data_IF_622546717093
#
_entry.id   IF_622546717093
#
_cell.length_a   1.000
_cell.length_b   1.000
_cell.length_c   1.000
_cell.angle_alpha   90.00
_cell.angle_beta   90.00
_cell.angle_gamma   90.00
#
_symmetry.space_group_name_H-M   'P 1'
#
loop_
_entity.id
_entity.type
_entity.pdbx_description
1 polymer ?
#
# COMPACT_ATOMS: atom_id res chain seq x y z
N UNK A 1 -34.26 53.08 42.80
CA UNK A 1 -33.79 54.21 41.94
C UNK A 1 -33.68 53.94 40.82
N UNK A 2 -35.18 53.58 39.99
CA UNK A 2 -35.23 55.05 39.26
C UNK A 2 -34.27 54.93 38.19
N UNK A 3 -34.97 54.79 37.05
CA UNK A 3 -36.07 55.02 35.68
C UNK A 3 -35.57 54.55 34.62
N UNK A 4 -36.56 53.74 34.26
CA UNK A 4 -37.98 53.72 33.61
C UNK A 4 -37.88 55.04 32.63
N UNK A 5 -38.40 54.27 31.18
CA UNK A 5 -39.16 55.55 30.41
C UNK A 5 -38.63 55.68 28.85
N UNK A 6 -38.95 56.17 27.80
CA UNK A 6 -40.09 55.88 27.19
C UNK A 6 -40.19 55.58 25.70
N UNK A 7 -40.49 54.72 24.80
CA UNK A 7 -41.64 55.01 24.41
C UNK A 7 -41.61 55.72 23.38
N UNK A 8 -42.29 55.62 21.88
CA UNK A 8 -43.24 56.16 21.25
C UNK A 8 -42.27 55.95 19.35
N UNK A 9 -43.11 55.02 18.78
CA UNK A 9 -44.26 55.23 17.80
C UNK A 9 -44.46 56.38 16.70
N UNK A 10 -44.04 56.44 15.77
CA UNK A 10 -45.18 57.41 14.80
C UNK A 10 -44.94 56.53 13.62
N UNK A 11 -45.33 55.78 12.60
CA UNK A 11 -46.26 56.32 11.02
C UNK A 11 -45.71 56.41 9.78
N UNK A 12 -46.13 55.25 9.40
CA UNK A 12 -47.00 55.65 7.68
C UNK A 12 -46.38 55.98 6.60
N UNK A 13 -46.29 54.93 5.86
CA UNK A 13 -47.25 54.70 4.59
C UNK A 13 -46.19 55.04 2.96
N UNK A 14 -46.39 54.43 2.57
CA UNK A 14 -46.27 54.24 0.88
C UNK A 14 -45.52 53.11 0.04
N UNK A 15 -46.07 52.02 -0.22
CA UNK A 15 -47.44 51.78 -1.20
C UNK A 15 -46.27 52.55 -2.29
N UNK A 16 -46.21 51.20 -3.38
CA UNK A 16 -46.30 50.78 -4.65
C UNK A 16 -45.31 50.20 -5.31
N UNK A 17 -45.10 49.34 -5.71
CA UNK A 17 -45.48 48.41 -6.54
C UNK A 17 -44.31 48.48 -7.70
N UNK A 18 -43.44 47.84 -7.85
CA UNK A 18 -43.24 47.21 -9.29
C UNK A 18 -42.49 45.42 -8.84
N UNK A 19 -43.86 44.58 -9.40
CA UNK A 19 -43.65 43.14 -9.68
C UNK A 19 -42.48 43.24 -10.73
N UNK A 20 -41.55 42.70 -10.35
CA UNK A 20 -40.42 41.87 -11.90
C UNK A 20 -40.52 40.77 -10.60
N UNK A 21 -41.07 39.74 -11.21
CA UNK A 21 -40.80 38.35 -10.85
C UNK A 21 -39.66 37.82 -11.68
N UNK A 22 -38.48 38.12 -11.18
CA UNK A 22 -37.26 37.09 -11.10
C UNK A 22 -36.68 35.91 -10.79
N UNK A 23 -37.98 34.61 -11.78
CA UNK A 23 -37.54 33.20 -11.41
C UNK A 23 -36.34 32.89 -11.65
N UNK A 24 -35.24 33.16 -10.76
CA UNK A 24 -34.08 32.30 -10.94
C UNK A 24 -34.70 30.76 -10.75
N UNK A 25 -34.49 29.94 -11.50
CA UNK A 25 -34.72 28.85 -11.62
C UNK A 25 -33.28 28.15 -11.26
N UNK A 26 -33.71 27.75 -9.68
CA UNK A 26 -32.36 26.62 -9.62
C UNK A 26 -32.15 25.86 -11.09
N UNK A 27 -31.35 26.13 -11.81
CA UNK A 27 -30.66 24.70 -12.54
C UNK A 27 -29.79 23.70 -11.92
N UNK A 28 -30.86 22.86 -11.64
CA UNK A 28 -30.10 21.28 -10.88
C UNK A 28 -29.27 21.34 -12.17
N UNK A 29 -27.78 20.92 -11.71
CA UNK A 29 -26.26 20.55 -12.45
C UNK A 29 -26.77 19.16 -12.62
N UNK A 30 -27.36 18.91 -13.61
CA UNK A 30 -27.23 17.09 -14.29
C UNK A 30 -26.15 16.62 -14.66
N UNK A 31 -25.54 15.89 -13.13
CA UNK A 31 -24.38 15.61 -13.92
C UNK A 31 -24.28 14.56 -15.14
N UNK A 32 -23.46 15.04 -16.46
CA UNK A 32 -23.22 14.63 -17.16
C UNK A 32 -23.95 13.19 -17.81
N UNK A 33 -24.39 12.86 -18.52
CA UNK A 33 -24.97 11.43 -18.68
C UNK A 33 -23.06 10.42 -18.14
N UNK A 34 -22.91 9.51 -17.75
CA UNK A 34 -21.63 8.71 -17.77
C UNK A 34 -21.46 8.11 -19.75
N UNK A 35 -20.15 7.98 -19.75
CA UNK A 35 -19.72 7.41 -21.29
C UNK A 35 -20.53 6.45 -21.31
N UNK A 36 -21.40 5.72 -22.29
CA UNK A 36 -21.83 4.08 -23.15
C UNK A 36 -20.96 3.59 -22.09
N UNK A 37 -21.17 2.12 -21.24
CA UNK A 37 -20.32 1.41 -21.21
C UNK A 37 -19.74 0.98 -22.83
N UNK A 38 -18.92 0.09 -22.46
CA UNK A 38 -18.37 -0.76 -23.85
C UNK A 38 -19.35 -1.83 -24.13
N UNK A 39 -19.86 -2.35 -24.53
CA UNK A 39 -20.93 -3.46 -24.95
C UNK A 39 -19.99 -4.63 -25.14
N UNK A 40 -21.04 -5.42 -24.66
CA UNK A 40 -19.59 -7.01 -24.51
C UNK A 40 -19.20 -7.48 -25.94
N UNK A 41 -18.78 -6.85 -26.72
CA UNK A 41 -18.48 -7.27 -28.03
C UNK A 41 -16.97 -6.58 -28.51
N UNK A 42 -16.85 -5.63 -27.55
CA UNK A 42 -15.38 -5.01 -28.05
C UNK A 42 -13.77 -5.39 -27.53
N UNK A 43 -13.77 -6.43 -28.15
CA UNK A 43 -12.65 -7.13 -28.30
C UNK A 43 -11.29 -6.11 -27.50
N UNK A 44 -11.16 -5.76 -26.93
CA UNK A 44 -9.78 -4.81 -26.38
C UNK A 44 -9.00 -5.93 -26.34
N UNK A 45 -7.85 -5.43 -27.21
CA UNK A 45 -6.60 -5.98 -27.80
C UNK A 45 -6.19 -6.42 -26.16
N UNK A 46 -5.97 -7.23 -26.05
CA UNK A 46 -5.22 -7.53 -24.75
C UNK A 46 -4.08 -7.75 -25.33
N UNK A 47 -3.37 -6.12 -24.55
CA UNK A 47 -1.48 -6.01 -24.36
C UNK A 47 -1.52 -7.15 -23.24
N UNK A 48 -0.59 -7.69 -23.68
CA UNK A 48 -0.24 -8.80 -22.62
C UNK A 48 0.70 -7.29 -21.13
N UNK A 49 0.22 -7.42 -20.56
CA UNK A 49 0.17 -5.81 -19.09
C UNK A 49 0.87 -6.49 -18.52
N UNK A 50 1.48 -7.57 -18.73
CA UNK A 50 2.36 -8.45 -17.26
C UNK A 50 3.75 -9.01 -17.31
N UNK A 51 4.10 -8.78 -18.76
CA UNK A 51 6.08 -9.45 -18.79
C UNK A 51 7.03 -8.55 -18.10
N UNK A 52 6.61 -7.59 -17.47
CA UNK A 52 7.69 -6.87 -16.61
C UNK A 52 7.66 -6.42 -15.86
N UNK A 53 6.54 -6.83 -15.09
CA UNK A 53 5.84 -6.29 -13.31
C UNK A 53 6.67 -7.83 -12.27
N UNK A 54 6.92 -7.83 -11.81
CA UNK A 54 7.19 -8.50 -10.57
C UNK A 54 5.77 -10.01 -10.30
N UNK A 55 6.13 -10.65 -9.66
CA UNK A 55 5.11 -11.21 -9.55
C UNK A 55 4.12 -10.79 -8.75
N UNK A 56 4.69 -10.28 -7.40
CA UNK A 56 3.82 -9.31 -6.12
C UNK A 56 2.91 -7.83 -6.86
N UNK A 57 3.27 -7.32 -8.15
CA UNK A 57 2.80 -6.38 -8.74
C UNK A 57 1.69 -6.44 -10.16
N UNK A 58 1.69 -8.05 -10.18
CA UNK A 58 0.76 -8.75 -11.33
C UNK A 58 -0.61 -8.75 -10.93
N UNK A 59 -1.85 -8.54 -11.34
CA UNK A 59 -3.10 -8.69 -11.28
C UNK A 59 -3.08 -10.68 -10.38
N UNK A 60 -3.77 -10.49 -9.65
CA UNK A 60 -3.93 -11.79 -8.92
C UNK A 60 -5.08 -12.20 -8.59
N UNK A 61 -5.80 -13.45 -8.54
CA UNK A 61 -7.34 -13.80 -7.98
C UNK A 61 -7.15 -14.73 -6.50
N UNK A 62 -8.23 -14.42 -5.46
CA UNK A 62 -8.16 -15.21 -4.40
C UNK A 62 -9.77 -15.25 -4.55
N UNK A 63 -10.22 -16.10 -3.98
CA UNK A 63 -11.74 -16.37 -3.98
C UNK A 63 -12.50 -15.56 -5.26
N UNK A 64 -12.04 -16.21 -6.28
CA UNK A 64 -13.16 -15.38 -7.33
C UNK A 64 -13.00 -13.95 -7.21
N UNK A 65 -12.02 -12.95 -6.84
CA UNK A 65 -12.06 -11.79 -6.60
C UNK A 65 -10.56 -11.30 -6.91
N UNK A 66 -10.70 -10.54 -8.08
CA UNK A 66 -8.93 -10.31 -8.60
C UNK A 66 -9.01 -8.81 -8.33
N UNK A 67 -7.76 -9.06 -8.09
CA UNK A 67 -6.57 -7.84 -7.10
C UNK A 67 -5.88 -7.42 -8.25
N UNK A 68 -5.82 -5.80 -8.17
CA UNK A 68 -4.82 -5.21 -9.07
C UNK A 68 -3.80 -4.34 -8.18
N UNK A 69 -2.66 -4.55 -8.26
CA UNK A 69 -1.77 -3.98 -7.44
C UNK A 69 -1.40 -2.61 -8.08
N UNK A 70 -0.99 -1.87 -7.31
CA UNK A 70 -1.02 -0.35 -7.88
C UNK A 70 0.57 -0.41 -8.07
N UNK A 71 1.28 0.47 -8.91
CA UNK A 71 2.55 0.55 -9.10
C UNK A 71 3.07 1.94 -8.07
N UNK A 72 2.80 2.82 -7.69
CA UNK A 72 2.79 3.72 -6.97
C UNK A 72 2.29 3.83 -5.63
N UNK A 73 2.80 3.88 -4.20
CA UNK A 73 1.93 3.96 -3.02
C UNK A 73 2.13 5.76 -2.89
N UNK A 74 2.49 6.65 -3.52
CA UNK A 74 2.91 8.37 -2.93
C UNK A 74 1.22 8.63 -2.98
N UNK A 75 1.40 9.19 -1.88
CA UNK A 75 -0.03 9.64 -1.21
C UNK A 75 -1.02 9.05 -0.77
N UNK A 76 -1.18 7.79 -0.69
CA UNK A 76 -2.03 6.88 -0.30
C UNK A 76 -2.67 6.60 0.92
N UNK A 77 -3.57 7.06 1.08
CA UNK A 77 -4.24 7.05 2.09
C UNK A 77 -6.36 6.27 1.84
N UNK A 78 -6.03 5.77 3.26
CA UNK A 78 -7.53 4.57 3.47
C UNK A 78 -8.05 4.67 5.06
N UNK A 79 -9.11 4.27 5.17
CA UNK A 79 -9.61 4.32 6.28
C UNK A 79 -10.45 3.16 6.09
N UNK A 80 -10.37 1.75 7.40
CA UNK A 80 -11.16 1.09 7.13
C UNK A 80 -10.78 0.11 8.76
N UNK A 81 -10.86 -1.07 8.31
CA UNK A 81 -10.94 -2.29 9.62
C UNK A 81 -9.67 -2.91 9.38
N UNK A 82 -8.21 -3.17 10.57
CA UNK A 82 -7.66 -3.67 10.53
C UNK A 82 -7.72 -5.17 11.29
N UNK A 83 -7.15 -5.54 11.02
CA UNK A 83 -7.23 -7.52 11.72
C UNK A 83 -5.52 -7.61 12.14
N UNK A 84 -5.16 -8.87 12.72
CA UNK A 84 -3.63 -9.11 12.61
C UNK A 84 -4.06 -11.08 12.84
N UNK A 85 -2.64 -11.34 12.13
CA UNK A 85 -2.68 -12.67 12.18
C UNK A 85 -1.26 -13.19 12.67
N UNK A 86 -0.78 -14.19 13.09
CA UNK A 86 -0.26 -14.51 14.36
C UNK A 86 0.64 -16.20 13.85
N UNK A 87 0.34 -16.78 15.05
CA UNK A 87 1.15 -18.08 15.32
C UNK A 87 1.41 -18.98 14.34
N UNK A 88 -0.02 -19.12 13.50
CA UNK A 88 -0.33 -20.51 12.14
C UNK A 88 0.36 -20.14 11.31
N UNK A 89 0.93 -18.66 10.70
CA UNK A 89 1.45 -18.11 9.63
C UNK A 89 3.33 -17.79 10.44
N UNK A 90 3.44 -17.95 11.38
CA UNK A 90 5.15 -17.19 11.39
C UNK A 90 5.93 -18.61 10.95
N UNK A 91 6.88 -18.16 10.80
CA UNK A 91 7.90 -18.86 9.94
C UNK A 91 7.69 -19.37 8.60
N UNK A 92 6.48 -19.09 7.74
CA UNK A 92 5.71 -19.54 6.36
C UNK A 92 6.40 -18.12 5.69
N UNK A 93 6.68 -18.64 4.46
CA UNK A 93 6.45 -17.25 3.41
C UNK A 93 5.59 -16.55 3.04
N UNK A 94 5.80 -15.45 3.17
CA UNK A 94 4.89 -14.24 2.88
C UNK A 94 4.92 -14.03 1.02
N UNK A 95 3.96 -13.11 0.77
CA UNK A 95 3.97 -13.00 -0.79
C UNK A 95 4.84 -12.18 -1.55
N UNK A 96 6.10 -11.47 -0.67
CA UNK A 96 7.08 -10.81 -1.07
C UNK A 96 8.14 -12.11 -1.10
N UNK A 97 7.62 -12.90 -0.72
CA UNK A 97 9.40 -13.92 -0.59
C UNK A 97 9.70 -14.14 0.73
N UNK A 98 9.96 -12.92 1.55
CA UNK A 98 10.33 -13.11 2.87
C UNK A 98 9.67 -14.08 4.26
N UNK A 99 10.65 -14.33 4.98
CA UNK A 99 9.85 -15.75 5.92
C UNK A 99 8.94 -14.68 6.69
N UNK A 100 7.73 -14.96 7.15
CA UNK A 100 6.79 -14.18 8.36
C UNK A 100 7.13 -14.15 9.70
N UNK A 101 7.68 -13.38 10.41
CA UNK A 101 8.51 -13.05 11.43
C UNK A 101 6.40 -12.23 12.26
N UNK A 102 5.83 -12.71 12.62
CA UNK A 102 4.98 -12.09 14.00
C UNK A 102 5.58 -11.46 14.86
N UNK A 103 6.92 -10.89 15.23
CA UNK A 103 7.65 -10.17 15.89
C UNK A 103 8.12 -8.98 15.26
N UNK A 104 8.01 -9.09 13.80
CA UNK A 104 8.26 -8.05 13.15
C UNK A 104 6.91 -6.87 13.17
N UNK A 105 7.48 -5.79 12.89
CA UNK A 105 6.58 -4.54 12.25
C UNK A 105 6.22 -4.44 10.74
N UNK A 106 5.08 -5.23 10.56
CA UNK A 106 4.70 -5.89 9.09
C UNK A 106 3.07 -5.54 9.50
N UNK A 107 2.60 -5.60 7.87
CA UNK A 107 1.80 -6.11 7.56
C UNK A 107 1.64 -6.45 5.97
N UNK A 108 0.17 -6.91 5.79
CA UNK A 108 0.04 -7.11 4.43
C UNK A 108 -1.50 -6.66 4.14
N UNK A 109 -1.15 -5.92 2.73
CA UNK A 109 -2.51 -5.19 2.41
C UNK A 109 -2.72 -5.67 0.43
N UNK A 110 -3.75 -5.62 -0.27
CA UNK A 110 -4.31 -6.17 -1.28
C UNK A 110 -3.30 -5.57 -2.33
N UNK A 111 -3.32 -4.12 -2.43
CA UNK A 111 -2.79 -3.70 -3.56
C UNK A 111 -1.55 -3.28 -3.24
N UNK A 112 -1.49 -2.53 -2.30
CA UNK A 112 0.18 -1.49 -2.04
C UNK A 112 1.10 -2.14 -2.43
N UNK A 113 2.30 -1.64 -3.38
CA UNK A 113 3.99 -2.37 -4.01
C UNK A 113 4.54 -3.10 -2.24
N UNK A 114 5.09 -4.03 -2.53
CA UNK A 114 5.94 -4.59 -1.38
C UNK A 114 7.06 -3.84 -0.92
N UNK A 115 7.41 -3.58 0.51
CA UNK A 115 8.22 -2.46 0.56
C UNK A 115 7.58 -0.98 1.21
N UNK A 116 6.47 -1.04 0.65
CA UNK A 116 5.75 0.30 1.36
C UNK A 116 5.79 0.61 3.20
N UNK A 117 6.17 1.44 3.16
CA UNK A 117 6.15 1.94 4.77
C UNK A 117 4.64 2.55 5.04
N UNK A 118 4.14 2.34 5.89
CA UNK A 118 2.41 2.89 6.42
C UNK A 118 2.65 3.27 7.75
N UNK A 119 2.09 4.52 7.81
CA UNK A 119 2.02 4.91 8.86
C UNK A 119 0.56 4.74 9.22
N UNK A 120 -0.03 4.06 10.43
CA UNK A 120 -1.29 3.40 10.85
C UNK A 120 -1.35 4.08 11.97
N UNK A 121 -2.90 4.53 12.26
CA UNK A 121 -3.24 4.79 13.36
C UNK A 121 -4.34 3.94 13.72
N UNK A 122 -4.62 3.96 14.99
CA UNK A 122 -5.52 3.14 15.32
C UNK A 122 -7.00 4.79 16.46
N UNK A 123 -8.20 4.31 15.58
CA UNK A 123 -9.14 5.61 15.79
C UNK A 123 -9.82 5.57 16.84
N UNK A 124 -9.69 4.10 17.39
CA UNK A 124 -10.35 4.11 18.74
C UNK A 124 -9.79 4.70 20.29
N UNK A 125 -7.96 4.72 20.04
CA UNK A 125 -7.23 4.91 21.01
C UNK A 125 -6.40 5.53 20.88
N UNK A 126 -5.98 6.49 19.53
CA UNK A 126 -4.71 7.22 19.16
C UNK A 126 -3.49 6.82 18.92
N UNK A 127 -3.23 5.41 19.67
CA UNK A 127 -2.02 4.76 18.99
C UNK A 127 -1.67 4.68 17.62
N UNK A 128 0.41 5.28 17.72
CA UNK A 128 0.14 5.19 15.96
C UNK A 128 1.53 4.25 15.92
N UNK A 129 1.53 3.58 14.90
CA UNK A 129 2.73 2.81 14.31
C UNK A 129 3.18 3.19 13.21
N UNK A 130 4.36 2.74 12.48
CA UNK A 130 4.91 2.72 11.36
C UNK A 130 4.92 0.89 10.91
N UNK A 131 4.66 0.80 9.97
CA UNK A 131 4.22 -0.99 9.30
C UNK A 131 4.90 -0.55 7.87
N UNK A 132 5.57 -2.01 7.66
CA UNK A 132 6.27 -2.44 5.95
C UNK A 132 5.18 -3.43 5.46
N UNK A 133 4.51 -3.20 4.46
CA UNK A 133 4.11 -4.00 3.72
C UNK A 133 4.85 -5.36 3.32
N UNK A 134 4.53 -6.37 3.04
CA UNK A 134 6.02 -7.91 3.31
C UNK A 134 4.84 -8.83 2.46
N UNK A 135 3.56 -8.55 2.25
CA UNK A 135 3.09 -9.32 2.61
C UNK A 135 1.04 -9.60 1.29
N UNK A 136 0.30 -9.93 1.40
CA UNK A 136 -0.88 -9.67 0.45
C UNK A 136 -2.16 -10.22 1.77
N UNK A 137 -2.71 -9.72 1.25
CA UNK A 137 -4.41 -9.79 2.26
C UNK A 137 -4.46 -8.24 2.40
N UNK A 138 -5.48 -8.65 3.64
CA UNK A 138 -6.93 -9.73 4.13
C UNK A 138 -7.83 -9.45 3.18
N UNK A 139 -7.88 -10.79 2.76
CA UNK A 139 -8.87 -11.49 1.66
C UNK A 139 -10.47 -11.74 2.25
N UNK A 140 -10.50 -11.35 3.99
CA UNK A 140 -11.62 -11.16 4.52
C UNK A 140 -12.42 -9.84 4.27
N UNK A 141 -13.61 -10.10 3.85
CA UNK A 141 -14.78 -8.66 3.49
C UNK A 141 -14.40 -6.96 4.99
N UNK A 142 -14.54 -6.38 4.07
CA UNK A 142 -14.35 -5.39 4.94
C UNK A 142 -13.45 -5.17 6.09
N UNK A 143 -12.01 -5.85 5.47
CA UNK A 143 -10.86 -5.29 6.33
C UNK A 143 -9.83 -4.77 5.46
N UNK A 144 -9.22 -3.76 5.47
CA UNK A 144 -8.57 -2.86 4.83
C UNK A 144 -6.83 -3.65 4.70
N UNK A 145 -6.30 -4.08 5.96
CA UNK A 145 -5.41 -4.00 6.57
C UNK A 145 -5.22 -5.12 7.58
N UNK A 146 -4.07 -6.57 7.90
CA UNK A 146 -3.71 -7.35 8.68
C UNK A 146 -2.22 -7.54 9.36
N UNK A 147 -2.47 -6.73 10.28
CA UNK A 147 -0.97 -6.45 11.17
C UNK A 147 -0.77 -7.87 11.54
N UNK A 148 1.06 -7.38 11.89
CA UNK A 148 1.27 -8.44 12.45
C UNK A 148 1.00 -8.65 14.43
N UNK A 149 1.48 -9.75 14.85
CA UNK A 149 1.08 -10.07 16.22
C UNK A 149 1.77 -8.28 16.93
N UNK A 150 3.27 -8.17 16.95
CA UNK A 150 3.90 -7.00 17.40
C UNK A 150 3.06 -5.57 17.12
N UNK A 151 2.97 -5.47 15.90
CA UNK A 151 2.24 -4.47 15.77
C UNK A 151 1.09 -4.34 15.79
N UNK A 152 -0.26 -4.96 15.89
CA UNK A 152 -1.33 -5.12 16.72
C UNK A 152 -1.72 -4.31 17.89
N UNK A 153 -0.14 -6.01 18.57
CA UNK A 153 0.08 -5.26 20.31
C UNK A 153 0.21 -3.92 20.75
N UNK A 154 1.08 -2.88 19.25
CA UNK A 154 1.51 -2.18 19.75
C UNK A 154 0.19 -0.68 20.02
N UNK A 155 -0.44 -0.99 18.84
CA UNK A 155 -1.91 0.34 18.94
C UNK A 155 -2.95 -0.70 19.56
N UNK A 156 -2.51 -1.70 20.82
CA UNK A 156 -3.32 -2.05 21.59
C UNK A 156 -4.52 -3.05 21.40
N UNK A 157 -4.52 -3.75 20.21
CA UNK A 157 -5.72 -3.99 18.98
C UNK A 157 -5.80 -5.77 19.56
N UNK A 158 -4.49 -6.59 20.56
CA UNK A 158 -4.93 -7.06 20.36
C UNK A 158 -6.34 -8.51 20.94
N UNK A 159 -6.70 -7.96 21.92
CA UNK A 159 -7.60 -8.55 22.86
C UNK A 159 -9.09 -8.29 22.11
N UNK A 160 -9.19 -7.12 21.41
CA UNK A 160 -10.73 -6.95 20.07
C UNK A 160 -10.23 -7.48 18.68
N UNK A 161 -9.05 -7.47 18.17
CA UNK A 161 -8.87 -8.86 17.10
C UNK A 161 -8.93 -7.77 16.00
N UNK A 162 -9.50 -6.46 16.39
CA UNK A 162 -10.37 -5.35 14.92
C UNK A 162 -9.82 -4.39 15.78
N UNK A 163 -9.66 -3.81 15.08
CA UNK A 163 -9.39 -2.39 15.54
C UNK A 163 -10.10 -1.22 13.85
N UNK A 164 -10.36 -0.17 14.10
CA UNK A 164 -10.72 1.04 12.84
C UNK A 164 -9.32 1.71 12.79
N UNK A 165 -8.94 1.78 11.49
CA UNK A 165 -7.58 2.50 11.60
C UNK A 165 -7.53 3.13 10.06
N UNK A 166 -6.68 4.31 10.15
CA UNK A 166 -6.59 5.15 9.31
C UNK A 166 -4.96 4.85 9.00
N UNK A 167 -4.93 4.48 7.65
CA UNK A 167 -3.56 4.30 7.12
C UNK A 167 -3.05 5.28 5.92
N UNK A 168 -1.59 5.59 6.14
CA UNK A 168 -1.35 6.61 5.07
C UNK A 168 0.45 5.81 4.77
N UNK A 169 0.68 6.15 3.16
CA UNK A 169 1.97 5.63 2.66
C UNK A 169 3.07 6.86 3.26
N UNK A 170 3.82 6.40 3.46
CA UNK A 170 5.22 7.43 4.36
C UNK A 170 6.43 7.43 3.47
N UNK A 171 6.95 8.33 2.75
CA UNK A 171 8.10 8.07 2.18
C UNK A 171 9.95 7.91 3.21
N UNK A 172 10.04 6.97 3.57
CA UNK A 172 11.31 6.55 4.38
C UNK A 172 12.63 7.71 3.94
N UNK A 173 12.91 8.13 2.75
CA UNK A 173 13.92 9.11 2.79
C UNK A 173 13.59 10.76 3.06
N UNK A 174 12.42 11.01 3.76
CA UNK A 174 12.21 12.04 4.25
C UNK A 174 12.87 11.84 5.56
N UNK A 175 14.25 13.21 6.16
CA UNK A 175 14.82 12.87 7.13
C UNK A 175 14.30 12.60 8.48
N UNK A 176 12.82 13.26 9.13
CA UNK A 176 12.38 12.92 10.15
C UNK A 176 11.35 11.73 10.15
N UNK A 177 10.99 11.17 8.97
CA UNK A 177 10.42 10.17 9.15
C UNK A 177 11.37 9.05 8.83
N UNK A 178 12.79 9.06 8.39
CA UNK A 178 13.60 7.43 8.80
C UNK A 178 14.07 7.51 9.93
N UNK A 179 14.32 8.85 10.73
CA UNK A 179 14.61 8.48 11.92
C UNK A 179 13.19 7.37 12.61
N UNK A 180 12.26 7.83 12.59
CA UNK A 180 10.83 7.20 12.98
C UNK A 180 10.73 5.43 12.25
N UNK A 181 11.52 5.77 11.50
CA UNK A 181 11.22 4.40 10.54
C UNK A 181 12.16 3.19 10.98
N UNK A 182 13.71 4.05 11.21
CA UNK A 182 14.84 3.16 12.02
C UNK A 182 14.46 3.04 13.22
N UNK A 183 13.82 3.63 13.78
CA UNK A 183 13.47 3.34 15.59
C UNK A 183 12.16 2.15 15.25
N UNK A 184 11.57 2.31 15.14
CA UNK A 184 10.23 1.28 14.27
C UNK A 184 10.67 -0.30 13.97
N UNK A 185 11.64 0.15 12.97
CA UNK A 185 12.34 -1.11 12.13
C UNK A 185 13.81 -1.55 12.57
N UNK A 186 14.70 -1.10 13.89
CA UNK A 186 15.91 -1.20 13.53
C UNK A 186 16.66 -2.22 12.85
N UNK A 187 16.22 -3.33 12.77
CA UNK A 187 16.41 -5.21 12.15
C UNK A 187 15.89 -4.58 10.78
N UNK A 188 15.56 -4.10 10.24
CA UNK A 188 15.39 -3.72 8.61
C UNK A 188 16.51 -2.85 8.19
N UNK A 189 17.03 -1.97 8.91
CA UNK A 189 18.38 -1.20 8.62
C UNK A 189 19.41 -1.87 8.88
N UNK A 190 19.45 -2.92 9.70
CA UNK A 190 20.71 -3.48 9.56
C UNK A 190 20.55 -5.34 9.57
N UNK A 191 21.69 -6.12 8.97
CA UNK A 191 21.34 -7.29 8.39
C UNK A 191 21.73 -7.77 7.11
N UNK A 192 20.99 -8.99 6.75
CA UNK A 192 21.37 -9.80 5.34
C UNK A 192 20.56 -9.16 4.06
N UNK A 193 20.87 -8.41 3.54
CA UNK A 193 19.99 -7.65 2.83
C UNK A 193 20.07 -7.88 1.19
N UNK A 194 18.85 -8.32 0.49
CA UNK A 194 18.98 -8.22 -1.07
C UNK A 194 18.20 -7.61 -1.87
N UNK A 195 18.29 -7.46 -3.26
CA UNK A 195 17.77 -6.88 -4.10
C UNK A 195 16.75 -7.63 -4.55
N UNK A 196 15.56 -8.34 -4.55
CA UNK A 196 14.76 -8.96 -5.67
C UNK A 196 14.12 -8.26 -6.83
N UNK A 197 14.83 -8.79 -8.16
CA UNK A 197 14.44 -8.20 -9.07
C UNK A 197 13.14 -9.06 -10.02
N UNK A 198 13.12 -10.09 -9.78
CA UNK A 198 11.67 -10.70 -10.48
C UNK A 198 11.64 -11.53 -9.47
N UNK A 199 10.49 -12.44 -9.67
CA UNK A 199 10.12 -14.07 -9.29
C UNK A 199 9.51 -14.83 -10.53
N UNK A 200 9.68 -15.90 -11.07
CA UNK A 200 9.61 -16.71 -12.18
C UNK A 200 8.71 -18.31 -11.51
N UNK A 201 7.76 -18.50 -12.47
CA UNK A 201 7.46 -20.02 -12.46
C UNK A 201 8.34 -21.06 -13.14
N UNK A 202 8.72 -20.41 -14.10
CA UNK A 202 9.85 -20.60 -15.21
C UNK A 202 11.23 -20.69 -14.37
N UNK A 203 11.97 -21.59 -14.58
CA UNK A 203 13.48 -21.42 -14.26
C UNK A 203 14.30 -21.06 -15.66
N UNK A 204 14.01 -21.53 -16.48
CA UNK A 204 14.55 -20.68 -17.81
C UNK A 204 14.50 -19.32 -18.05
N UNK A 205 13.74 -18.87 -17.53
CA UNK A 205 13.36 -17.17 -17.40
C UNK A 205 13.85 -16.21 -16.35
N UNK A 206 14.15 -16.95 -15.06
CA UNK A 206 14.68 -17.14 -13.87
C UNK A 206 16.98 -16.70 -14.77
N UNK A 207 16.79 -18.08 -14.94
CA UNK A 207 18.39 -18.30 -15.72
C UNK A 207 18.35 -16.86 -17.02
N UNK A 208 17.52 -16.39 -17.56
CA UNK A 208 17.75 -15.69 -18.75
C UNK A 208 17.69 -14.03 -18.30
N UNK A 209 17.17 -13.99 -17.49
CA UNK A 209 17.30 -13.11 -16.32
C UNK A 209 18.36 -12.46 -15.73
N UNK A 210 18.91 -13.48 -14.91
CA UNK A 210 19.87 -13.57 -14.18
C UNK A 210 20.91 -13.55 -15.29
N UNK A 211 21.47 -14.33 -16.29
CA UNK A 211 22.28 -13.79 -17.16
C UNK A 211 22.64 -12.42 -17.80
N UNK A 212 21.42 -11.84 -17.58
CA UNK A 212 21.44 -10.28 -18.88
C UNK A 212 22.22 -9.66 -17.28
N UNK A 213 21.69 -9.74 -16.27
CA UNK A 213 22.11 -8.94 -15.32
C UNK A 213 23.86 -8.95 -14.73
N UNK A 214 24.06 -10.65 -14.83
CA UNK A 214 25.00 -10.44 -14.98
C UNK A 214 26.34 -10.13 -15.77
N UNK A 215 26.18 -9.90 -16.75
CA UNK A 215 26.58 -9.46 -18.49
C UNK A 215 26.76 -8.06 -18.17
N UNK A 216 25.75 -6.83 -17.43
CA UNK A 216 25.42 -5.65 -16.92
C UNK A 216 26.59 -5.78 -15.51
N UNK A 217 27.59 -6.65 -14.92
CA UNK A 217 28.51 -6.77 -13.82
C UNK A 217 27.63 -6.89 -12.54
N UNK A 218 26.30 -7.20 -12.32
CA UNK A 218 26.00 -7.56 -10.97
C UNK A 218 26.16 -8.68 -10.62
N UNK A 219 26.46 -9.38 -9.30
CA UNK A 219 26.54 -10.02 -8.25
C UNK A 219 24.88 -10.85 -8.30
N UNK A 220 24.86 -11.77 -9.19
CA UNK A 220 23.04 -12.41 -9.14
C UNK A 220 22.94 -13.76 -8.81
N UNK A 221 22.05 -14.24 -7.82
CA UNK A 221 21.90 -15.44 -7.40
C UNK A 221 19.90 -15.96 -7.75
N UNK A 222 20.12 -16.90 -7.70
CA UNK A 222 18.65 -17.43 -8.08
C UNK A 222 18.22 -18.20 -6.82
N UNK A 223 17.08 -17.95 -5.83
CA UNK A 223 16.76 -18.87 -4.92
C UNK A 223 15.21 -19.40 -5.36
N UNK A 224 15.33 -20.52 -5.42
CA UNK A 224 14.12 -21.10 -5.28
C UNK A 224 13.20 -21.37 -4.02
N UNK A 225 11.82 -21.52 -4.11
CA UNK A 225 11.01 -21.63 -3.16
C UNK A 225 9.96 -22.43 -4.14
N UNK A 226 8.96 -22.93 -2.65
CA UNK A 226 7.69 -23.56 -3.44
C UNK A 226 6.38 -22.80 -2.44
N UNK A 227 5.33 -22.51 -3.44
CA UNK A 227 3.72 -21.99 -3.03
C UNK A 227 2.92 -22.73 -4.01
N UNK A 228 2.73 -23.46 -2.21
CA UNK A 228 1.20 -23.86 -3.14
C UNK A 228 1.37 -25.26 -4.19
N UNK A 229 2.65 -25.80 -3.46
CA UNK A 229 2.65 -26.64 -4.57
C UNK A 229 3.68 -26.62 -5.58
N UNK A 230 3.82 -25.34 -6.13
CA UNK A 230 4.52 -24.64 -7.03
C UNK A 230 6.14 -24.45 -6.87
N UNK A 231 7.22 -24.29 -7.44
CA UNK A 231 8.18 -23.80 -7.32
C UNK A 231 7.93 -22.56 -8.24
N UNK A 232 8.67 -21.70 -7.16
CA UNK A 232 9.37 -20.30 -7.74
C UNK A 232 10.75 -19.91 -7.88
N UNK A 233 11.24 -19.09 -8.82
CA UNK A 233 12.53 -18.76 -8.64
C UNK A 233 12.56 -17.14 -9.18
N UNK A 234 13.48 -16.77 -7.80
CA UNK A 234 13.76 -14.89 -7.60
C UNK A 234 15.04 -14.66 -7.76
N UNK A 235 14.76 -13.93 -8.67
CA UNK A 235 16.41 -13.60 -9.39
C UNK A 235 16.68 -12.49 -8.09
N UNK A 236 17.92 -12.61 -7.69
CA UNK A 236 18.63 -11.83 -6.50
C UNK A 236 19.72 -11.17 -7.07
N UNK A 237 19.71 -10.05 -6.34
CA UNK A 237 20.97 -9.09 -6.69
C UNK A 237 21.32 -8.39 -5.58
N UNK A 238 23.12 -8.51 -4.96
CA UNK A 238 23.59 -8.73 -4.35
C UNK A 238 23.23 -8.79 -2.79
N UNK A 239 24.49 -8.63 -1.67
CA UNK A 239 23.88 -9.00 -0.74
C UNK A 239 24.61 -7.10 0.29
N UNK A 240 24.10 -7.10 1.19
CA UNK A 240 24.29 -5.55 2.02
C UNK A 240 24.11 -6.03 3.31
N UNK A 241 24.73 -5.39 4.27
CA UNK A 241 24.72 -5.30 4.99
C UNK A 241 23.87 -4.23 5.75
N UNK A 242 23.12 -3.46 5.14
CA UNK A 242 22.03 -2.21 5.71
C UNK A 242 21.71 -2.28 4.38
N UNK A 243 20.21 -1.85 4.59
CA UNK A 243 19.12 -1.41 3.40
C UNK A 243 19.76 -0.30 2.95
N UNK A 244 20.33 1.15 3.58
CA UNK A 244 20.96 1.60 3.06
C UNK A 244 21.45 1.77 1.50
N UNK A 245 22.54 0.31 1.68
CA UNK A 245 23.34 0.38 0.29
C UNK A 245 22.64 -0.69 -0.45
N UNK A 246 21.34 -1.60 -0.01
CA UNK A 246 20.46 -1.88 -0.64
C UNK A 246 19.56 -0.73 -1.50
N UNK A 247 19.63 0.07 -1.19
CA UNK A 247 18.39 1.44 -1.54
C UNK A 247 19.36 1.89 -2.43
N UNK A 248 20.75 2.40 -2.48
CA UNK A 248 21.68 2.67 -3.16
C UNK A 248 21.66 1.83 -5.28
N UNK A 249 21.81 0.95 -4.60
CA UNK A 249 21.80 -0.01 -5.64
C UNK A 249 20.53 -0.30 -6.46
N UNK A 250 19.40 -0.25 -5.80
CA UNK A 250 17.86 -0.13 -6.23
C UNK A 250 18.20 0.91 -7.19
N UNK A 251 18.12 2.30 -6.32
CA UNK A 251 18.06 3.49 -7.75
C UNK A 251 18.93 3.75 -8.82
N UNK A 252 19.99 2.63 -8.66
CA UNK A 252 20.98 2.82 -9.89
C UNK A 252 20.32 1.74 -11.08
N UNK A 253 19.48 0.52 -10.38
CA UNK A 253 18.69 -0.60 -11.27
C UNK A 253 17.80 0.10 -12.10
N UNK A 254 16.59 0.56 -11.00
CA UNK A 254 15.87 1.71 -11.65
C UNK A 254 16.26 2.76 -12.66
N UNK A 255 17.15 3.36 -12.54
CA UNK A 255 17.80 4.33 -14.07
C UNK A 255 17.95 3.81 -14.91
N UNK A 256 18.42 2.06 -14.77
CA UNK A 256 18.49 1.12 -15.89
C UNK A 256 17.07 0.44 -16.52
N UNK A 257 16.53 0.72 -16.32
CA UNK A 257 14.92 0.06 -16.31
C UNK A 257 14.43 -0.98 -15.98
N UNK A 258 14.89 -1.02 -14.19
CA UNK A 258 14.78 -2.07 -13.59
C UNK A 258 13.36 -1.54 -12.30
N UNK A 259 12.91 -0.94 -12.38
CA UNK A 259 11.73 0.40 -11.72
C UNK A 259 10.69 -0.95 -10.73
N UNK A 260 10.87 -2.18 -10.68
CA UNK A 260 10.13 -3.19 -9.82
C UNK A 260 11.15 -3.72 -9.11
N UNK A 261 11.98 -3.16 -8.71
CA UNK A 261 13.32 -3.65 -8.02
C UNK A 261 12.74 -3.66 -6.47
N UNK A 262 12.73 -4.35 -5.25
CA UNK A 262 12.73 -4.19 -4.15
C UNK A 262 13.42 -4.99 -3.19
N UNK A 263 14.07 -4.39 -1.75
CA UNK A 263 14.70 -5.12 -1.03
C UNK A 263 14.34 -6.16 -0.40
N UNK A 264 14.66 -7.48 0.39
CA UNK A 264 14.28 -8.03 1.31
C UNK A 264 15.49 -8.87 1.60
N UNK A 265 15.42 -9.16 3.00
CA UNK A 265 15.91 -10.44 3.39
C UNK A 265 16.36 -11.19 3.13
N UNK A 266 17.66 -11.25 3.03
CA UNK A 266 18.62 -12.91 1.90
C UNK A 266 17.71 -14.11 2.07
N UNK A 267 17.45 -14.03 3.23
CA UNK A 267 16.62 -15.48 3.95
C UNK A 267 18.25 -16.56 4.02
N UNK A 268 17.42 -17.83 5.13
CA UNK A 268 18.81 -18.24 5.12
C UNK A 268 19.17 -19.62 4.08
#
# INVERSE_FOLDING_TARGET
MDNLIRIRTVFRLSLFLFLAAGLWACQAHRPAPAPPHPGPDATVPTVPDTIDKPPTQRPYEVFGQRYHPIDCADGFHETGIASWYGHPFHGRPTSSGETYDMHAMTAAHRVLPMGTFLHVRNLENDREIIVRINDRGPFARNRILDLSYRSAKEIDMIRDGTAKVEIRSIDPSTPDIAKRVEAAHPDYFTGDFTLQVGAYSDKSLAEAEAKKLRKAGKDVYISSTSVNGRPFYRVRVGRFASMADAEQLKTHLAKNGYENVFAVRAGK
#
